data_IF_804260898000
#
_entry.id   IF_804260898000
#
_cell.length_a   1.000
_cell.length_b   1.000
_cell.length_c   1.000
_cell.angle_alpha   90.00
_cell.angle_beta   90.00
_cell.angle_gamma   90.00
#
_symmetry.space_group_name_H-M   'P 1'
#
loop_
_entity.id
_entity.type
_entity.pdbx_description
1 polymer ?
#
# COMPACT_ATOMS: atom_id res chain seq x y z
N UNK A 1 36.34 14.27 -21.91
CA UNK A 1 35.05 14.79 -21.56
C UNK A 1 34.06 13.59 -22.01
N UNK A 2 33.02 13.16 -20.88
CA UNK A 2 32.22 12.11 -20.99
C UNK A 2 30.72 12.95 -20.49
N UNK A 3 29.85 12.80 -21.80
CA UNK A 3 28.37 13.07 -21.16
C UNK A 3 27.74 12.00 -21.21
N UNK A 4 26.68 12.19 -20.18
CA UNK A 4 25.57 10.87 -19.66
C UNK A 4 24.57 11.42 -20.32
N UNK A 5 23.57 10.34 -21.22
CA UNK A 5 22.28 11.19 -21.52
C UNK A 5 21.24 10.03 -20.78
N UNK A 6 20.36 10.03 -19.97
CA UNK A 6 19.44 9.07 -19.28
C UNK A 6 17.91 9.95 -19.48
N UNK A 7 16.85 9.05 -19.67
CA UNK A 7 15.43 8.92 -19.85
C UNK A 7 14.88 8.91 -18.56
N UNK A 8 13.54 9.29 -18.59
CA UNK A 8 12.90 8.44 -17.38
C UNK A 8 11.24 9.15 -17.69
N UNK A 9 10.44 7.95 -17.26
CA UNK A 9 8.93 8.68 -17.32
C UNK A 9 8.91 9.33 -16.23
N UNK A 10 8.77 10.96 -16.68
CA UNK A 10 8.63 11.63 -15.16
C UNK A 10 6.80 11.19 -14.91
N UNK A 11 5.94 10.40 -15.06
CA UNK A 11 4.59 10.20 -14.59
C UNK A 11 4.80 8.89 -13.68
N UNK A 12 5.23 8.25 -14.56
CA UNK A 12 5.15 6.36 -13.96
C UNK A 12 5.84 6.14 -13.48
N UNK A 13 7.36 6.21 -13.92
CA UNK A 13 8.49 5.83 -12.70
C UNK A 13 8.19 7.20 -11.36
N UNK A 14 7.89 8.34 -11.52
CA UNK A 14 7.86 8.86 -10.36
C UNK A 14 6.97 8.02 -9.32
N UNK A 15 5.65 7.66 -10.07
CA UNK A 15 4.45 6.96 -9.13
C UNK A 15 4.99 5.94 -8.77
N UNK A 16 6.03 4.77 -9.21
CA UNK A 16 6.36 3.58 -8.88
C UNK A 16 7.55 3.93 -7.57
N UNK A 17 8.04 5.14 -7.44
CA UNK A 17 8.81 5.51 -6.55
C UNK A 17 7.90 5.75 -5.45
N UNK A 18 6.86 6.59 -5.53
CA UNK A 18 6.35 6.64 -4.82
C UNK A 18 5.47 5.44 -3.44
N UNK A 19 4.99 4.55 -4.38
CA UNK A 19 4.68 3.31 -4.07
C UNK A 19 5.64 2.75 -2.89
N UNK A 20 6.46 2.19 -3.85
CA UNK A 20 8.20 1.84 -3.16
C UNK A 20 8.55 2.26 -1.58
N UNK A 21 8.46 3.96 -1.91
CA UNK A 21 8.64 4.75 -0.51
C UNK A 21 7.49 4.73 0.65
N UNK A 22 6.18 4.12 0.21
CA UNK A 22 5.00 4.27 0.98
C UNK A 22 5.51 2.36 1.98
N UNK A 23 5.33 1.29 0.97
CA UNK A 23 6.20 -0.12 1.74
C UNK A 23 7.36 0.22 2.21
N UNK A 24 8.21 0.74 1.92
CA UNK A 24 9.53 1.25 3.12
C UNK A 24 8.99 1.85 4.48
N UNK A 25 8.16 2.99 4.06
CA UNK A 25 7.78 3.55 5.93
C UNK A 25 6.81 2.50 6.43
N UNK A 26 6.13 1.90 5.55
CA UNK A 26 5.36 0.97 6.25
C UNK A 26 5.96 -0.26 7.12
N UNK A 27 7.16 -0.89 6.26
CA UNK A 27 7.59 -1.92 6.77
C UNK A 27 8.91 -1.01 8.15
N UNK A 28 8.99 -0.12 8.25
CA UNK A 28 10.16 0.60 9.31
C UNK A 28 9.28 1.08 10.14
N UNK A 29 7.81 0.95 10.09
CA UNK A 29 7.19 2.16 10.69
C UNK A 29 6.97 1.79 12.40
N UNK A 30 7.64 2.93 13.36
CA UNK A 30 7.75 2.29 14.72
C UNK A 30 6.56 2.04 15.58
N UNK A 31 5.92 0.80 15.59
CA UNK A 31 4.94 0.51 16.93
C UNK A 31 3.98 -0.09 15.51
N UNK A 32 4.12 -0.46 14.20
CA UNK A 32 3.91 -1.52 13.77
C UNK A 32 4.26 -2.74 14.19
N UNK A 33 3.47 -3.05 15.25
CA UNK A 33 3.64 -4.48 15.43
C UNK A 33 2.70 -5.26 14.47
N UNK A 34 2.48 -6.65 13.75
CA UNK A 34 1.66 -6.93 13.16
C UNK A 34 0.23 -7.62 13.69
N UNK A 35 -0.72 -6.71 14.02
CA UNK A 35 -1.73 -6.85 15.15
C UNK A 35 -2.68 -7.01 14.04
N UNK A 36 -2.80 -7.46 12.78
CA UNK A 36 -4.07 -7.71 12.14
C UNK A 36 -3.49 -7.79 10.44
N UNK A 37 -4.79 -8.37 9.41
CA UNK A 37 -3.87 -8.50 8.42
C UNK A 37 -3.00 -7.30 7.45
N UNK A 38 -3.43 -6.40 8.25
CA UNK A 38 -2.80 -4.79 7.58
C UNK A 38 -3.69 -4.21 6.32
N UNK A 39 -4.82 -4.59 6.59
CA UNK A 39 -5.61 -4.39 6.06
C UNK A 39 -7.42 -3.61 7.14
N UNK A 40 -7.15 -2.07 7.29
CA UNK A 40 -8.13 -1.91 8.41
C UNK A 40 -9.87 -2.39 8.19
N UNK A 41 -10.42 -2.87 6.91
CA UNK A 41 -11.49 -3.16 6.57
C UNK A 41 -11.62 -4.23 7.04
N UNK A 42 -10.78 -5.05 6.71
CA UNK A 42 -10.32 -6.76 7.01
C UNK A 42 -10.83 -6.96 8.45
N UNK A 43 -9.85 -6.12 8.93
CA UNK A 43 -10.02 -6.01 10.57
C UNK A 43 -11.11 -5.69 11.48
N UNK A 44 -11.60 -4.89 10.86
CA UNK A 44 -12.90 -4.51 10.72
C UNK A 44 -14.00 -5.25 10.71
N UNK A 45 -14.21 -6.37 10.15
CA UNK A 45 -14.88 -7.43 8.90
C UNK A 45 -14.47 -8.18 9.94
N UNK A 46 -13.58 -8.62 10.70
CA UNK A 46 -13.69 -9.93 11.70
C UNK A 46 -14.02 -9.65 12.84
N UNK A 47 -14.43 -8.30 13.17
CA UNK A 47 -15.18 -7.32 14.93
C UNK A 47 -16.45 -7.55 14.32
N UNK A 48 -16.71 -6.91 12.87
CA UNK A 48 -18.05 -6.54 12.84
C UNK A 48 -18.93 -7.58 11.13
N UNK A 49 -18.94 -8.74 11.07
CA UNK A 49 -19.28 -9.33 10.09
C UNK A 49 -20.79 -8.73 9.42
N UNK A 50 -21.82 -8.49 10.21
CA UNK A 50 -22.95 -7.56 9.87
C UNK A 50 -23.31 -6.34 9.15
N UNK A 51 -22.03 -5.89 8.91
CA UNK A 51 -21.95 -4.75 8.35
C UNK A 51 -21.98 -4.92 6.73
N UNK A 52 -22.72 -3.58 5.87
CA UNK A 52 -22.79 -4.01 4.59
C UNK A 52 -21.61 -3.98 3.80
N UNK A 53 -20.36 -3.28 4.42
CA UNK A 53 -19.24 -2.68 4.37
C UNK A 53 -18.15 -4.34 4.16
N UNK A 54 -19.08 -5.40 4.54
CA UNK A 54 -18.40 -6.71 5.01
C UNK A 54 -19.03 -7.41 3.93
N UNK A 55 -19.94 -7.42 3.48
CA UNK A 55 -20.98 -8.37 2.48
C UNK A 55 -19.93 -8.09 0.91
N UNK A 56 -19.37 -9.87 0.79
CA UNK A 56 -18.98 -10.24 -0.64
C UNK A 56 -19.37 -10.28 -1.32
N UNK A 57 -20.20 -9.02 -2.31
CA UNK A 57 -20.90 -9.37 -3.57
C UNK A 57 -20.68 -10.65 -4.59
N UNK A 58 -20.72 -11.57 -4.66
CA UNK A 58 -20.67 -12.20 -5.46
C UNK A 58 -21.62 -11.68 -6.90
N UNK A 59 -20.58 -11.98 -8.16
CA UNK A 59 -21.71 -10.92 -9.42
C UNK A 59 -21.99 -12.56 -9.97
#
# INVERSE_FOLDING_TARGET
MVKVVAWYDNEWGYSQRVVDLAHLVAAKWPGATPVGSGDPLEDFCKKNPGEEECKVYEF
#
